data_IF_913378798467
#
_entry.id   IF_913378798467
#
_cell.length_a   1.000
_cell.length_b   1.000
_cell.length_c   1.000
_cell.angle_alpha   90.00
_cell.angle_beta   90.00
_cell.angle_gamma   90.00
#
_symmetry.space_group_name_H-M   'P 1'
#
loop_
_entity.id
_entity.type
_entity.pdbx_description
1 polymer ?
#
# COMPACT_ATOMS: atom_id res chain seq x y z
N UNK A 1 -14.59 -3.61 -8.56
CA UNK A 1 -13.43 -4.62 -9.23
C UNK A 1 -12.53 -3.91 -10.16
N UNK A 2 -11.45 -3.07 -9.07
CA UNK A 2 -10.32 -2.43 -10.19
C UNK A 2 -9.11 -3.58 -10.54
N UNK A 3 -9.54 -3.40 -11.86
CA UNK A 3 -8.35 -4.25 -12.65
C UNK A 3 -6.93 -4.06 -12.12
N UNK A 4 -6.29 -4.99 -11.88
CA UNK A 4 -5.01 -5.16 -11.47
C UNK A 4 -3.85 -4.49 -12.51
N UNK A 5 -4.17 -3.43 -12.47
CA UNK A 5 -2.84 -2.83 -13.40
C UNK A 5 -1.17 -2.95 -12.60
N UNK A 6 -0.67 -3.55 -13.23
CA UNK A 6 0.86 -4.37 -13.21
C UNK A 6 1.74 -3.61 -13.86
N UNK A 7 1.44 -2.26 -14.62
CA UNK A 7 2.60 -1.75 -15.39
C UNK A 7 2.18 -1.09 -16.36
N UNK A 8 3.16 -0.75 -16.75
CA UNK A 8 2.97 -0.01 -18.27
C UNK A 8 3.72 -0.60 -19.67
N UNK A 9 3.83 -1.89 -18.79
CA UNK A 9 4.74 -2.35 -20.71
C UNK A 9 5.92 -2.77 -20.46
N UNK A 10 6.71 -1.96 -20.03
CA UNK A 10 7.53 -1.43 -19.79
C UNK A 10 8.56 -1.81 -18.31
N UNK A 11 7.80 -1.54 -17.51
CA UNK A 11 7.82 -1.57 -15.99
C UNK A 11 6.86 -2.38 -15.38
N UNK A 12 7.24 -3.18 -14.53
CA UNK A 12 6.09 -4.03 -13.39
C UNK A 12 5.95 -3.82 -12.35
N UNK A 13 5.20 -3.32 -11.72
CA UNK A 13 5.23 -3.14 -9.95
C UNK A 13 5.31 -4.88 -9.39
N UNK A 14 6.15 -4.76 -8.40
CA UNK A 14 6.06 -6.25 -7.82
C UNK A 14 4.93 -6.52 -6.97
N UNK A 15 3.70 -5.25 -6.89
CA UNK A 15 2.66 -5.76 -5.98
C UNK A 15 1.69 -5.87 -7.45
N UNK A 16 1.82 -5.58 -7.97
CA UNK A 16 0.67 -5.67 -9.27
C UNK A 16 -0.44 -4.84 -8.96
N UNK A 17 -0.44 -4.04 -7.91
CA UNK A 17 -1.73 -3.41 -7.78
C UNK A 17 -1.16 -1.54 -7.68
N UNK A 18 -2.15 -0.92 -7.90
CA UNK A 18 -1.53 0.41 -7.62
C UNK A 18 -1.78 0.75 -5.59
N UNK A 19 -2.77 0.19 -5.48
CA UNK A 19 -3.32 0.55 -4.17
C UNK A 19 -2.05 0.63 -2.58
N UNK A 20 -1.50 -0.63 -2.99
CA UNK A 20 -0.65 -0.99 -1.76
C UNK A 20 0.41 0.76 -1.60
N UNK A 21 0.66 1.38 -3.00
CA UNK A 21 1.62 1.90 -2.87
C UNK A 21 1.15 3.42 -2.83
N UNK A 22 -0.26 3.63 -3.42
CA UNK A 22 -0.92 4.42 -2.18
C UNK A 22 -0.75 4.35 -1.40
N UNK A 23 -1.37 3.63 -0.26
CA UNK A 23 -1.56 3.20 1.08
C UNK A 23 0.12 3.97 1.60
N UNK A 24 0.66 3.41 0.88
CA UNK A 24 2.01 3.57 1.36
C UNK A 24 2.72 4.95 1.15
N UNK A 25 2.36 5.86 0.45
CA UNK A 25 2.45 7.50 0.31
C UNK A 25 1.69 8.37 1.08
N UNK A 26 0.23 7.36 1.42
CA UNK A 26 -0.97 8.02 2.54
C UNK A 26 -0.23 8.04 3.68
N UNK A 27 0.44 6.75 4.11
CA UNK A 27 0.97 6.37 5.32
C UNK A 27 2.35 7.33 5.72
N UNK A 28 3.22 7.54 4.56
CA UNK A 28 4.41 8.37 4.55
C UNK A 28 4.02 10.20 5.01
N UNK A 29 2.98 10.35 4.60
CA UNK A 29 2.34 11.60 4.50
C UNK A 29 1.80 11.70 5.54
N UNK A 30 1.01 10.71 6.65
CA UNK A 30 0.47 10.62 7.87
C UNK A 30 1.77 11.04 9.01
N UNK A 31 2.51 10.10 8.49
CA UNK A 31 4.23 10.03 9.26
C UNK A 31 4.02 11.33 9.77
N UNK A 32 4.90 12.24 8.71
CA UNK A 32 5.09 13.82 8.67
C UNK A 32 4.38 14.33 9.33
N UNK A 33 3.59 14.12 9.95
CA UNK A 33 2.44 14.85 10.54
C UNK A 33 1.86 14.16 11.82
N UNK A 34 2.60 13.16 12.28
CA UNK A 34 3.04 12.82 13.92
C UNK A 34 3.91 13.34 14.26
N UNK A 35 4.34 14.18 15.43
CA UNK A 35 5.21 14.30 15.68
C UNK A 35 5.88 13.55 16.38
N UNK A 36 5.37 12.22 17.06
CA UNK A 36 5.86 10.95 17.53
C UNK A 36 6.63 10.11 16.43
N UNK A 37 6.37 10.03 15.44
CA UNK A 37 7.34 9.43 14.55
C UNK A 37 8.34 10.57 13.62
N UNK A 38 9.50 10.21 14.01
CA UNK A 38 10.73 10.87 13.34
C UNK A 38 11.17 10.39 11.46
N UNK A 39 10.62 11.20 10.39
CA UNK A 39 10.72 10.46 8.90
C UNK A 39 12.48 10.93 8.70
N UNK A 40 13.11 9.64 8.18
CA UNK A 40 14.18 10.25 7.50
C UNK A 40 14.23 10.95 6.22
N UNK A 41 14.09 12.22 6.06
CA UNK A 41 13.67 12.94 5.39
C UNK A 41 15.05 12.49 3.60
N UNK A 42 16.18 12.33 4.28
CA UNK A 42 17.15 11.84 3.09
C UNK A 42 16.95 10.51 2.56
N UNK A 43 16.44 9.87 3.18
CA UNK A 43 15.70 8.38 2.36
C UNK A 43 14.64 8.39 1.20
N UNK A 44 14.06 9.19 1.38
CA UNK A 44 12.53 9.93 0.78
C UNK A 44 13.28 11.01 -0.16
N UNK A 45 14.39 11.50 -0.26
CA UNK A 45 14.44 12.63 -1.06
C UNK A 45 14.27 12.39 -2.75
N UNK A 46 14.39 11.10 -3.50
CA UNK A 46 14.30 10.51 -4.35
C UNK A 46 12.37 10.59 -4.60
N UNK A 47 11.53 11.19 -3.65
CA UNK A 47 9.91 10.46 -3.38
C UNK A 47 9.34 12.21 -3.72
N UNK A 48 10.41 13.02 -4.30
CA UNK A 48 9.96 14.76 -3.82
C UNK A 48 8.98 15.40 -2.87
N UNK A 49 8.16 16.39 -3.32
CA UNK A 49 7.43 16.82 -1.94
C UNK A 49 6.19 16.32 -1.84
N UNK A 50 6.13 14.85 -1.29
CA UNK A 50 4.98 14.03 -0.51
C UNK A 50 4.34 14.67 0.39
N UNK A 51 4.44 15.86 1.08
CA UNK A 51 3.88 16.41 2.30
C UNK A 51 2.38 17.42 1.62
N UNK A 52 2.88 18.01 0.71
CA UNK A 52 2.28 18.74 -0.49
C UNK A 52 1.42 18.69 -1.58
N UNK A 53 1.80 17.32 -2.43
CA UNK A 53 1.63 16.85 -3.05
C UNK A 53 0.26 15.75 -3.05
N UNK A 54 -0.40 15.17 -4.26
CA UNK A 54 -2.21 14.14 -4.15
C UNK A 54 -0.84 13.36 -4.43
N UNK A 55 -1.97 12.12 -3.91
CA UNK A 55 -1.35 10.30 -4.83
C UNK A 55 -1.39 10.50 -5.95
N UNK A 56 -2.44 11.41 -7.05
CA UNK A 56 -2.47 11.30 -8.14
C UNK A 56 -1.43 11.76 -8.84
N UNK A 57 -1.17 13.32 -8.52
CA UNK A 57 -0.30 13.99 -9.47
C UNK A 57 1.79 13.13 -9.13
N UNK A 58 1.53 12.88 -7.94
CA UNK A 58 2.90 12.14 -7.87
C UNK A 58 2.79 10.74 -8.78
N UNK A 59 1.69 9.88 -8.78
CA UNK A 59 1.73 9.08 -9.28
C UNK A 59 1.81 9.10 -10.94
N UNK A 60 1.28 10.45 -11.34
CA UNK A 60 1.45 10.39 -12.87
C UNK A 60 2.49 11.13 -13.09
N UNK A 61 3.53 11.47 -12.49
CA UNK A 61 5.08 12.40 -12.51
C UNK A 61 5.84 10.81 -13.02
N UNK A 62 5.34 9.81 -13.07
CA UNK A 62 6.27 8.75 -13.24
C UNK A 62 7.54 7.99 -12.68
N UNK A 63 7.62 8.53 -11.31
CA UNK A 63 8.61 8.41 -10.03
C UNK A 63 8.78 6.99 -9.59
N UNK A 64 7.43 6.40 -9.92
CA UNK A 64 7.23 5.35 -9.47
C UNK A 64 7.68 3.93 -9.92
N UNK A 65 8.54 4.60 -10.96
CA UNK A 65 9.14 3.29 -12.26
C UNK A 65 10.73 3.31 -11.59
N UNK A 66 10.79 4.13 -10.75
CA UNK A 66 11.85 4.27 -10.58
C UNK A 66 12.66 3.63 -8.87
N UNK A 67 11.33 4.32 -8.16
CA UNK A 67 11.24 3.57 -6.96
C UNK A 67 10.62 2.49 -6.43
N UNK A 68 10.36 1.72 -7.11
CA UNK A 68 9.51 0.50 -6.85
C UNK A 68 9.49 -0.54 -8.39
N UNK A 69 9.62 -0.37 -9.65
CA UNK A 69 9.33 -0.84 -10.68
C UNK A 69 10.30 -1.35 -11.27
N UNK A 70 10.14 -2.53 -11.68
CA UNK A 70 11.11 -3.66 -12.04
C UNK A 70 10.86 -2.97 -14.31
N UNK A 71 12.19 -3.07 -14.50
CA UNK A 71 12.30 -2.80 -15.94
C UNK A 71 11.98 -4.39 -15.90
N UNK A 72 11.21 -4.74 -17.25
CA UNK A 72 11.39 -6.22 -17.96
C UNK A 72 11.74 -5.75 -19.32
N UNK A 73 12.00 -4.60 -19.69
CA UNK A 73 12.43 -4.27 -21.42
C UNK A 73 13.67 -5.46 -21.91
N UNK A 74 12.92 -5.70 -22.81
CA UNK A 74 14.00 -6.44 -24.13
C UNK A 74 14.65 -4.82 -24.56
N UNK A 75 16.30 -5.10 -24.99
CA UNK A 75 16.47 -3.76 -25.47
C UNK A 75 17.59 -4.35 -26.51
N UNK A 76 18.04 -3.85 -27.61
CA UNK A 76 18.87 -4.29 -28.32
C UNK A 76 20.01 -3.74 -27.45
N UNK A 77 21.21 -4.18 -27.77
CA UNK A 77 22.22 -3.39 -26.91
C UNK A 77 23.40 -2.82 -28.48
N UNK A 78 23.83 -1.58 -27.86
CA UNK A 78 24.36 -1.19 -29.18
C UNK A 78 25.83 -1.43 -29.24
N UNK A 79 26.85 -1.04 -30.01
CA UNK A 79 28.06 -1.66 -30.45
C UNK A 79 28.81 -0.80 -29.57
N UNK A 80 29.54 -1.42 -28.31
CA UNK A 80 30.75 -0.10 -27.34
C UNK A 80 29.99 -0.38 -26.37
N UNK A 81 29.04 -0.39 -26.35
CA UNK A 81 28.53 -0.11 -25.19
C UNK A 81 28.82 -1.46 -23.72
N UNK A 82 29.47 -0.38 -23.00
CA UNK A 82 30.04 -1.34 -21.12
C UNK A 82 29.05 -1.80 -21.02
N UNK A 83 28.45 -2.82 -20.48
CA UNK A 83 27.54 -3.41 -19.84
C UNK A 83 27.97 -4.45 -19.01
N UNK A 84 28.17 -4.50 -17.77
CA UNK A 84 28.66 -5.29 -16.60
C UNK A 84 27.03 -5.69 -16.50
N UNK A 85 26.87 -6.92 -16.63
CA UNK A 85 26.14 -7.90 -16.63
C UNK A 85 25.39 -7.82 -14.93
N UNK A 86 24.78 -6.84 -14.79
CA UNK A 86 24.05 -6.48 -13.60
C UNK A 86 23.68 -8.13 -13.07
N UNK A 87 23.38 -8.91 -11.78
CA UNK A 87 22.75 -9.50 -11.50
C UNK A 87 21.09 -9.73 -12.48
N UNK A 88 21.31 -10.88 -12.85
CA UNK A 88 19.64 -11.38 -13.29
C UNK A 88 19.56 -10.59 -14.61
N UNK A 89 20.39 -10.05 -15.44
CA UNK A 89 19.92 -9.63 -16.78
C UNK A 89 21.00 -10.56 -17.31
N UNK A 90 20.25 -11.18 -18.91
CA UNK A 90 21.07 -12.23 -19.61
C UNK A 90 21.69 -11.31 -21.25
N UNK A 91 23.03 -10.94 -21.67
CA UNK A 91 22.63 -10.31 -22.74
C UNK A 91 23.02 -11.45 -23.99
N UNK A 92 22.24 -11.73 -24.70
CA UNK A 92 22.01 -12.62 -25.77
C UNK A 92 22.48 -12.48 -27.12
N UNK A 93 23.78 -12.69 -28.06
CA UNK A 93 23.89 -12.74 -29.39
C UNK A 93 23.13 -13.61 -30.27
N UNK A 94 21.64 -13.09 -30.90
CA UNK A 94 21.05 -13.53 -31.78
C UNK A 94 21.44 -13.28 -33.25
N UNK A 95 21.75 -14.98 -33.95
CA UNK A 95 22.10 -14.30 -35.34
C UNK A 95 20.99 -14.21 -36.73
N UNK A 96 21.04 -12.73 -37.16
CA UNK A 96 20.23 -12.55 -38.06
C UNK A 96 19.86 -13.52 -39.00
N UNK A 97 20.71 -14.56 -39.31
CA UNK A 97 20.52 -15.73 -40.70
C UNK A 97 19.74 -16.53 -40.34
N UNK A 98 19.31 -17.13 -38.79
CA UNK A 98 19.16 -18.32 -39.10
C UNK A 98 17.25 -18.23 -38.89
N UNK A 99 16.47 -19.46 -38.62
CA UNK A 99 15.10 -19.73 -38.56
C UNK A 99 14.81 -18.62 -37.28
N UNK A 100 13.83 -17.60 -37.11
CA UNK A 100 13.43 -17.29 -35.95
C UNK A 100 12.97 -18.01 -35.13
N UNK A 101 11.89 -18.92 -35.40
CA UNK A 101 11.19 -20.01 -34.12
C UNK A 101 12.55 -20.99 -33.49
N UNK A 102 13.24 -21.31 -34.65
CA UNK A 102 14.41 -21.97 -33.78
C UNK A 102 15.30 -21.19 -32.65
N UNK A 103 15.33 -19.46 -33.00
CA UNK A 103 16.20 -18.97 -32.53
C UNK A 103 15.06 -18.28 -31.02
N UNK A 104 14.11 -18.46 -31.18
CA UNK A 104 12.95 -18.33 -30.06
C UNK A 104 12.97 -19.21 -29.07
N UNK A 105 13.56 -20.89 -29.49
CA UNK A 105 13.60 -21.84 -28.66
C UNK A 105 14.46 -22.19 -28.21
N UNK A 106 15.84 -21.75 -28.52
CA UNK A 106 16.97 -21.12 -28.05
C UNK A 106 17.14 -20.45 -26.88
N UNK A 107 16.88 -19.37 -27.00
CA UNK A 107 16.69 -18.17 -26.35
C UNK A 107 15.72 -18.83 -25.09
N UNK A 108 14.61 -19.17 -25.32
CA UNK A 108 13.79 -20.22 -23.88
C UNK A 108 14.72 -20.99 -23.59
N UNK A 109 15.07 -21.81 -23.79
CA UNK A 109 16.00 -22.75 -23.44
C UNK A 109 17.21 -22.46 -22.88
N UNK A 110 17.39 -21.13 -22.94
CA UNK A 110 18.69 -20.79 -22.11
C UNK A 110 18.34 -19.56 -21.01
N UNK A 111 17.10 -19.24 -20.89
CA UNK A 111 16.43 -18.29 -19.92
C UNK A 111 16.17 -19.80 -18.96
N UNK A 112 15.52 -20.64 -19.22
CA UNK A 112 14.94 -21.90 -17.73
C UNK A 112 16.57 -22.37 -17.60
N UNK A 113 17.94 -22.42 -18.26
CA UNK A 113 19.20 -22.97 -17.79
C UNK A 113 19.56 -22.03 -17.02
N UNK A 114 19.34 -20.53 -17.25
CA UNK A 114 19.59 -19.66 -16.23
C UNK A 114 18.95 -19.26 -15.24
N UNK A 115 18.05 -19.92 -14.66
CA UNK A 115 16.69 -19.94 -13.57
C UNK A 115 15.71 -18.94 -13.90
N UNK A 116 15.56 -18.66 -14.91
CA UNK A 116 14.49 -18.01 -15.27
C UNK A 116 13.15 -18.08 -15.18
N UNK A 117 12.95 -17.87 -13.89
CA UNK A 117 11.01 -18.76 -13.34
C UNK A 117 10.52 -16.71 -13.67
N UNK A 118 9.28 -17.01 -14.33
CA UNK A 118 8.43 -15.86 -14.01
C UNK A 118 8.58 -15.02 -12.84
N UNK A 119 9.34 -15.67 -11.96
CA UNK A 119 9.63 -14.31 -10.63
C UNK A 119 10.97 -13.65 -11.50
N UNK A 120 10.45 -12.52 -10.82
CA UNK A 120 11.59 -11.72 -11.76
C UNK A 120 12.52 -11.74 -10.06
N UNK A 121 13.52 -11.88 -10.98
CA UNK A 121 15.01 -11.78 -9.65
C UNK A 121 15.18 -10.63 -8.90
N UNK A 122 16.38 -10.33 -8.02
CA UNK A 122 16.85 -9.53 -7.00
C UNK A 122 17.10 -8.31 -7.54
N UNK A 123 17.73 -7.91 -9.10
CA UNK A 123 18.58 -7.19 -9.18
C UNK A 123 18.23 -5.97 -10.31
N UNK A 124 16.89 -6.60 -10.66
CA UNK A 124 16.08 -5.16 -11.93
C UNK A 124 15.44 -4.88 -10.81
N UNK A 125 15.31 -4.21 -9.81
CA UNK A 125 14.05 -3.51 -8.83
C UNK A 125 14.71 -2.53 -8.38
N UNK A 126 13.40 -2.05 -8.17
CA UNK A 126 13.31 0.19 -7.64
C UNK A 126 14.27 -0.09 -6.37
N UNK A 127 14.04 1.31 -5.88
CA UNK A 127 14.81 1.27 -4.50
C UNK A 127 14.26 0.84 -3.79
N UNK A 128 12.57 0.80 -3.19
CA UNK A 128 11.94 0.44 -2.24
C UNK A 128 11.89 -1.26 -2.45
N UNK A 129 11.99 -2.17 -1.39
CA UNK A 129 10.95 -3.99 -1.66
C UNK A 129 9.93 -4.05 -1.08
N UNK A 130 8.98 -4.55 -1.50
CA UNK A 130 8.27 -5.34 -0.46
C UNK A 130 8.42 -6.15 0.30
N UNK A 131 8.10 -5.84 1.67
CA UNK A 131 8.33 -7.00 2.76
C UNK A 131 8.42 -8.48 2.74
N UNK A 132 9.01 -9.51 3.42
CA UNK A 132 9.02 -10.49 2.80
C UNK A 132 7.73 -11.45 3.81
N UNK A 133 7.02 -11.81 3.20
CA UNK A 133 5.50 -12.45 3.46
C UNK A 133 4.07 -11.45 3.11
N UNK A 134 4.19 -10.61 2.73
CA UNK A 134 3.34 -8.74 1.89
C UNK A 134 1.86 -9.67 1.33
N UNK A 135 2.52 -10.94 0.28
CA UNK A 135 1.38 -11.24 0.03
C UNK A 135 -0.07 -11.74 0.94
N UNK A 136 0.48 -12.83 1.86
CA UNK A 136 -0.02 -13.07 3.44
C UNK A 136 -0.59 -11.70 3.98
N UNK A 137 0.19 -10.59 3.86
CA UNK A 137 -0.12 -9.53 5.11
C UNK A 137 -0.88 -8.13 4.08
N UNK A 138 -0.52 -6.97 3.96
CA UNK A 138 -1.11 -5.93 3.31
C UNK A 138 -1.43 -6.28 1.75
N UNK A 139 -0.84 -6.64 1.19
CA UNK A 139 -1.35 -7.01 -0.10
C UNK A 139 -2.42 -8.24 -0.57
N UNK A 140 -2.54 -8.96 0.60
CA UNK A 140 -4.29 -9.72 0.78
C UNK A 140 -5.23 -8.72 0.70
N UNK A 141 -5.68 -9.63 -0.27
CA UNK A 141 -6.97 -8.44 -1.07
C UNK A 141 -8.00 -8.04 0.23
N UNK A 142 -8.51 -8.77 1.39
CA UNK A 142 -9.44 -8.84 2.42
C UNK A 142 -8.80 -8.10 3.45
N UNK A 143 -7.26 -7.38 3.36
CA UNK A 143 -6.75 -6.89 4.14
C UNK A 143 -6.95 -5.54 3.32
N UNK A 144 -6.75 -4.86 2.53
CA UNK A 144 -7.00 -3.51 2.18
C UNK A 144 -7.55 -2.57 2.46
N UNK A 145 -9.04 -3.45 2.95
CA UNK A 145 -10.41 -2.74 3.51
C UNK A 145 -9.89 -2.07 4.80
N UNK A 146 -9.15 -3.09 5.56
CA UNK A 146 -8.95 -2.80 6.58
C UNK A 146 -8.13 -1.66 7.32
N UNK A 147 -6.27 -1.92 6.14
CA UNK A 147 -5.57 -0.89 5.94
C UNK A 147 -6.17 0.75 5.87
N UNK A 148 -7.07 0.75 4.82
CA UNK A 148 -7.91 2.29 4.67
C UNK A 148 -8.36 2.29 6.20
N UNK A 149 -9.12 1.99 6.20
CA UNK A 149 -9.92 1.91 8.01
C UNK A 149 -8.55 2.44 8.71
N UNK A 150 -7.85 1.59 9.08
CA UNK A 150 -6.49 2.29 9.32
C UNK A 150 -5.58 3.45 9.64
N UNK A 151 -5.81 3.94 7.98
CA UNK A 151 -5.04 5.15 7.42
C UNK A 151 -6.18 6.32 8.33
N UNK A 152 -7.33 5.78 7.89
CA UNK A 152 -8.39 7.07 7.97
C UNK A 152 -8.37 7.22 9.51
N UNK A 153 -8.64 6.14 10.43
CA UNK A 153 -8.76 5.80 11.79
C UNK A 153 -7.20 6.54 12.60
N UNK A 154 -5.98 6.65 11.72
CA UNK A 154 -4.99 7.47 12.25
C UNK A 154 -4.89 8.79 12.11
N UNK A 155 -5.45 9.21 10.85
CA UNK A 155 -5.24 10.66 10.72
C UNK A 155 -6.35 11.39 11.46
N UNK A 156 -7.64 11.02 11.18
CA UNK A 156 -8.86 11.44 12.68
C UNK A 156 -8.14 11.20 14.08
N UNK A 157 -7.26 10.14 14.25
CA UNK A 157 -6.26 10.48 15.84
C UNK A 157 -5.37 11.26 15.29
N UNK A 158 -4.60 11.69 14.71
CA UNK A 158 -3.33 12.84 14.81
C UNK A 158 -4.33 14.51 15.09
N UNK A 159 -5.82 14.20 14.10
CA UNK A 159 -6.27 15.72 14.25
C UNK A 159 -6.90 15.99 15.65
N UNK A 160 -7.25 14.61 15.90
CA UNK A 160 -7.50 14.82 18.14
C UNK A 160 -6.05 15.01 18.54
N UNK A 161 -5.17 15.48 18.17
CA UNK A 161 -3.99 15.61 19.61
C UNK A 161 -3.97 16.01 20.38
N UNK A 162 -4.74 16.72 20.74
CA UNK A 162 -4.71 18.25 21.66
C UNK A 162 -5.79 16.82 22.55
N UNK A 163 -6.51 15.79 22.54
CA UNK A 163 -7.27 15.52 23.79
C UNK A 163 -6.67 14.24 23.80
N UNK A 164 -7.14 13.90 25.56
CA UNK A 164 -6.41 12.70 26.30
C UNK A 164 -6.37 11.44 25.55
N UNK A 165 -5.38 10.72 25.92
CA UNK A 165 -5.47 9.49 24.95
C UNK A 165 -6.68 8.92 24.96
N UNK A 166 -8.03 9.04 26.15
CA UNK A 166 -8.96 7.59 25.96
C UNK A 166 -10.21 8.95 24.79
N UNK A 167 -9.84 10.40 25.18
CA UNK A 167 -11.17 10.94 24.76
C UNK A 167 -10.27 11.18 22.89
N UNK A 168 -9.26 11.38 22.59
CA UNK A 168 -8.90 11.09 21.12
C UNK A 168 -9.19 9.42 20.76
N UNK A 169 -9.13 8.62 21.02
CA UNK A 169 -9.81 7.47 20.71
C UNK A 169 -11.31 7.66 20.15
N UNK A 170 -12.19 8.32 20.60
CA UNK A 170 -13.56 8.08 21.60
C UNK A 170 -13.77 9.67 19.91
N UNK A 171 -13.03 10.29 19.77
CA UNK A 171 -13.36 11.16 18.64
C UNK A 171 -12.91 10.68 17.50
N UNK A 172 -11.60 10.17 17.32
CA UNK A 172 -11.23 9.66 15.85
C UNK A 172 -12.54 8.34 15.95
N UNK A 173 -12.63 7.11 16.72
CA UNK A 173 -13.52 6.56 16.06
C UNK A 173 -14.73 7.14 15.88
N UNK A 174 -15.26 8.04 16.42
CA UNK A 174 -17.09 9.01 16.29
C UNK A 174 -16.74 9.44 14.11
N UNK A 175 -15.13 10.47 14.07
CA UNK A 175 -15.40 10.89 13.05
C UNK A 175 -15.34 9.57 11.64
N UNK A 176 -14.58 8.94 11.94
CA UNK A 176 -14.57 7.40 10.84
C UNK A 176 -15.72 6.75 11.09
N UNK A 177 -16.77 6.80 11.97
CA UNK A 177 -18.13 5.79 12.12
C UNK A 177 -18.85 6.96 11.12
N UNK A 178 -18.97 7.90 11.54
CA UNK A 178 -19.67 8.76 10.63
C UNK A 178 -19.66 9.03 9.18
N UNK A 179 -18.30 9.41 9.08
CA UNK A 179 -17.83 9.34 7.65
C UNK A 179 -18.49 8.22 7.03
N UNK A 180 -17.94 7.17 7.46
CA UNK A 180 -17.97 5.57 6.50
C UNK A 180 -19.70 5.60 6.74
N UNK A 181 -20.23 5.76 7.70
CA UNK A 181 -21.74 5.71 7.82
C UNK A 181 -22.60 6.37 6.25
N UNK A 182 -22.82 7.63 6.46
CA UNK A 182 -22.60 8.65 5.62
C UNK A 182 -22.06 8.11 3.98
N UNK A 183 -20.97 8.04 3.67
CA UNK A 183 -20.02 7.54 2.47
C UNK A 183 -21.72 6.00 2.32
N UNK A 184 -21.62 5.51 2.66
CA UNK A 184 -22.11 4.22 2.64
C UNK A 184 -23.54 4.45 2.02
N UNK A 185 -24.32 5.05 3.06
CA UNK A 185 -25.54 5.93 2.87
C UNK A 185 -25.79 5.70 1.23
N UNK A 186 -24.60 7.68 0.82
CA UNK A 186 -24.90 8.16 -0.43
C UNK A 186 -24.72 6.84 -1.12
N UNK A 187 -23.62 5.60 -1.34
CA UNK A 187 -23.61 4.79 -2.51
C UNK A 187 -24.71 4.72 -2.46
N UNK A 188 -25.43 3.97 -1.67
CA UNK A 188 -26.56 2.78 -1.67
C UNK A 188 -27.96 3.89 -2.32
N UNK A 189 -28.18 4.86 -1.33
CA UNK A 189 -29.07 5.69 -2.34
C UNK A 189 -29.00 6.35 -3.64
N UNK A 190 -27.70 6.51 -4.23
CA UNK A 190 -27.45 7.06 -5.27
C UNK A 190 -27.48 6.27 -6.43
N UNK A 191 -26.99 4.63 -5.87
CA UNK A 191 -26.77 3.05 -6.77
C UNK A 191 -25.76 3.18 -7.95
N UNK A 192 -24.51 3.54 -6.31
CA UNK A 192 -23.03 4.12 -7.38
C UNK A 192 -22.84 2.77 -7.38
N UNK A 193 -22.25 2.06 -8.58
CA UNK A 193 -21.17 0.79 -8.46
C UNK A 193 -19.86 1.12 -7.81
N UNK A 194 -19.57 1.70 -6.44
CA UNK A 194 -18.66 1.81 -5.72
C UNK A 194 -19.17 0.80 -4.58
N UNK A 195 -17.84 0.85 -4.37
CA UNK A 195 -17.38 -0.59 -2.76
C UNK A 195 -17.52 0.16 -1.85
N UNK A 196 -18.91 -0.39 -1.25
CA UNK A 196 -19.15 0.50 0.24
C UNK A 196 -17.30 0.38 1.27
N UNK A 197 -17.63 1.74 2.16
CA UNK A 197 -16.73 1.42 3.25
C UNK A 197 -16.56 0.72 4.26
N UNK A 198 -15.78 -0.44 4.56
CA UNK A 198 -15.25 -1.28 5.52
C UNK A 198 -16.08 -0.42 6.87
N UNK A 199 -16.72 -1.11 7.49
CA UNK A 199 -17.01 -1.10 9.10
C UNK A 199 -17.01 -2.15 10.00
N UNK A 200 -16.13 -2.29 10.46
CA UNK A 200 -16.04 -3.41 11.91
C UNK A 200 -17.12 -2.99 12.78
N UNK A 201 -17.60 -4.04 13.34
CA UNK A 201 -18.96 -4.14 14.21
C UNK A 201 -18.50 -3.11 16.23
N UNK A 202 -17.02 -3.21 16.16
CA UNK A 202 -16.89 -2.54 17.16
C UNK A 202 -16.49 -1.53 17.18
N UNK A 203 -16.49 -1.03 15.75
CA UNK A 203 -16.67 0.73 15.49
C UNK A 203 -18.29 1.03 15.79
N UNK A 204 -19.65 0.34 15.24
CA UNK A 204 -20.86 1.03 15.66
C UNK A 204 -21.19 0.14 17.15
N UNK A 205 -20.35 -0.88 18.24
CA UNK A 205 -20.94 -1.03 19.13
C UNK A 205 -20.52 0.48 20.08
N UNK A 206 -18.79 0.55 19.58
CA UNK A 206 -18.16 1.42 20.55
C UNK A 206 -19.38 3.06 20.36
N UNK A 207 -19.03 3.38 19.25
CA UNK A 207 -19.98 4.89 19.04
C UNK A 207 -21.18 4.49 19.54
N UNK A 208 -21.88 3.90 19.16
CA UNK A 208 -23.50 3.05 19.81
C UNK A 208 -22.96 3.22 21.39
N UNK A 209 -22.35 2.92 22.08
CA UNK A 209 -22.01 3.16 23.51
C UNK A 209 -21.79 4.92 23.95
N UNK A 210 -21.01 5.33 22.99
CA UNK A 210 -20.73 6.90 23.53
C UNK A 210 -21.91 7.69 22.97
N UNK A 211 -22.72 7.40 22.20
CA UNK A 211 -23.66 8.41 21.96
C UNK A 211 -24.89 8.16 22.93
N UNK A 212 -25.12 6.63 23.18
CA UNK A 212 -25.82 6.28 24.24
C UNK A 212 -26.07 6.70 25.77
N UNK A 213 -25.13 7.41 26.54
CA UNK A 213 -24.32 8.31 27.28
C UNK A 213 -25.35 8.45 28.35
N UNK A 214 -26.33 8.29 28.30
CA UNK A 214 -27.97 8.25 28.86
C UNK A 214 -28.98 7.15 29.10
N UNK A 215 -28.38 6.22 28.46
CA UNK A 215 -29.40 4.83 28.95
C UNK A 215 -29.11 3.69 29.25
N UNK A 216 -29.10 3.45 30.27
CA UNK A 216 -29.07 1.79 30.74
C UNK A 216 -29.94 0.54 29.92
N UNK A 217 -29.53 0.47 28.83
CA UNK A 217 -30.02 -0.90 28.03
C UNK A 217 -28.83 -1.89 27.49
N UNK A 218 -29.39 -2.88 27.93
CA UNK A 218 -28.94 -4.31 27.07
C UNK A 218 -28.49 -4.22 26.00
N UNK A 219 -26.97 -4.64 26.03
CA UNK A 219 -26.09 -4.42 24.57
C UNK A 219 -26.31 -5.75 23.82
N UNK A 220 -26.84 -5.79 22.32
CA UNK A 220 -26.75 -6.60 21.34
C UNK A 220 -25.30 -6.45 20.76
N UNK A 221 -24.42 -7.39 21.30
CA UNK A 221 -23.03 -7.26 20.42
C UNK A 221 -21.57 -8.01 22.01
N UNK A 222 -20.40 -7.76 21.15
CA UNK A 222 -18.90 -7.58 22.48
C UNK A 222 -19.60 -6.33 23.29
N UNK A 223 -18.78 -6.42 24.70
CA UNK A 223 -18.40 -5.49 25.50
C UNK A 223 -18.63 -4.05 25.15
N UNK A 224 -18.73 -2.84 25.30
CA UNK A 224 -18.46 -1.69 24.91
C UNK A 224 -16.72 -1.19 25.10
N UNK A 225 -16.48 -2.06 26.09
CA UNK A 225 -15.05 -1.75 26.72
C UNK A 225 -14.15 -2.68 25.84
N UNK A 226 -14.16 -3.89 25.35
CA UNK A 226 -13.96 -4.41 24.46
C UNK A 226 -13.62 -4.49 23.32
N UNK A 227 -14.72 -3.16 22.60
CA UNK A 227 -15.05 -2.39 21.09
C UNK A 227 -14.03 -1.57 21.20
N UNK A 228 -13.98 -0.85 22.30
CA UNK A 228 -13.06 0.23 22.63
C UNK A 228 -11.58 -0.24 22.52
N UNK A 229 -11.02 -1.53 22.87
CA UNK A 229 -9.59 -2.40 22.69
C UNK A 229 -9.47 -2.31 21.21
N UNK A 230 -10.54 -2.66 20.98
CA UNK A 230 -10.09 -3.05 19.35
C UNK A 230 -9.90 -2.15 18.98
N UNK A 231 -10.75 -0.89 19.04
CA UNK A 231 -10.48 0.46 17.88
C UNK A 231 -9.20 1.17 18.07
N UNK A 232 -8.42 0.53 19.34
CA UNK A 232 -6.65 0.78 20.05
C UNK A 232 -6.38 0.15 19.65
N UNK A 233 -6.40 -0.84 19.04
CA UNK A 233 -5.62 -1.98 18.31
C UNK A 233 -5.40 -1.70 16.64
N UNK A 234 -6.76 -1.19 16.30
CA UNK A 234 -6.16 -0.29 14.90
C UNK A 234 -5.33 0.57 14.68
N UNK A 235 -5.76 1.75 15.76
CA UNK A 235 -4.65 3.07 15.61
C UNK A 235 -3.46 2.12 16.15
N UNK A 236 -3.43 1.13 16.98
CA UNK A 236 -1.69 1.12 17.44
C UNK A 236 -1.09 0.05 16.63
N UNK A 237 -1.95 -0.81 15.52
CA UNK A 237 -1.50 -0.95 13.85
C UNK A 237 -1.08 -0.44 12.92
N UNK A 238 -2.14 1.01 12.91
CA UNK A 238 -1.90 1.82 11.93
C UNK A 238 -0.28 2.88 12.38
N UNK A 239 -0.07 2.93 13.42
CA UNK A 239 0.80 3.89 13.85
C UNK A 239 2.29 2.20 12.95
N UNK A 240 2.54 1.66 13.69
CA UNK A 240 3.05 0.29 13.33
C UNK A 240 3.34 0.70 12.24
N UNK A 241 2.05 0.55 11.00
CA UNK A 241 2.67 0.63 9.72
C UNK A 241 3.27 2.17 9.41
N UNK A 242 2.74 2.67 9.58
CA UNK A 242 3.44 4.30 9.93
C UNK A 242 4.92 4.73 10.24
N UNK A 243 5.39 4.39 11.47
CA UNK A 243 6.51 3.96 11.63
C UNK A 243 7.88 2.97 10.90
N UNK A 244 6.89 1.81 10.10
CA UNK A 244 7.48 1.28 9.10
C UNK A 244 8.11 1.76 8.06
N UNK A 245 6.80 2.40 7.40
CA UNK A 245 6.94 3.86 6.36
C UNK A 245 7.86 4.43 7.04
N UNK A 246 8.33 5.11 7.73
CA UNK A 246 8.81 6.28 8.03
C UNK A 246 10.15 6.19 8.03
N UNK A 247 10.44 4.62 7.84
CA UNK A 247 11.94 4.25 7.76
C UNK A 247 12.58 2.93 6.88
N UNK A 248 11.39 3.39 5.24
CA UNK A 248 11.76 3.34 4.22
C UNK A 248 11.12 1.25 4.04
N UNK A 249 10.60 0.93 5.31
CA UNK A 249 10.41 -0.43 5.05
C UNK A 249 8.70 -0.56 4.39
N UNK A 250 8.46 -1.62 3.82
CA UNK A 250 7.24 -1.47 3.15
C UNK A 250 6.26 -2.46 4.27
N UNK A 251 5.05 -2.30 4.10
CA UNK A 251 4.07 -2.28 5.31
C UNK A 251 3.94 -4.39 5.63
N UNK A 252 4.76 -4.89 6.18
CA UNK A 252 4.39 -6.57 6.39
C UNK A 252 3.38 -7.10 6.93
N UNK A 253 3.70 -8.00 7.50
CA UNK A 253 2.16 -8.51 8.28
C UNK A 253 1.76 -7.55 9.55
N UNK A 254 0.99 -7.53 10.18
CA UNK A 254 0.44 -6.52 11.24
C UNK A 254 -1.52 -7.15 11.45
#
# INVERSE_FOLDING_TARGET
MTEAWSGDGRYLLPARKVEPYRLWFEFLKAAFQDPDISVDRRLYADWGDVEDLSFDDWWRSGIWRVLFAIDTAVSIVEPGSALDPTDGTLIVRLPLGRDPKETLRDVRDLLEEHGASGLVGSSNRGRFRLSDGVEHGFLHANRLASVRLMLRLYRAWIDHRENGTRERVQAAAMDVYDWGRAWNEKVRANRWKRDLTYLPICFTTWVGYLRRENRREVWEGDDPESARRQVQRYISRARAIAANVARGEFPGVY
#
